data_IF_343696177093
#
_entry.id   IF_343696177093
#
_cell.length_a   1.000
_cell.length_b   1.000
_cell.length_c   1.000
_cell.angle_alpha   90.00
_cell.angle_beta   90.00
_cell.angle_gamma   90.00
#
_symmetry.space_group_name_H-M   'P 1'
#
loop_
_entity.id
_entity.type
_entity.pdbx_description
1 polymer ?
#
# COMPACT_ATOMS: atom_id res chain seq x y z
N UNK A 1 17.55 47.78 16.77
CA UNK A 1 16.41 47.11 16.43
C UNK A 1 17.05 46.85 14.96
N UNK A 2 17.17 45.68 13.98
CA UNK A 2 16.80 44.41 14.81
C UNK A 2 17.83 43.60 13.55
N UNK A 3 18.47 43.01 14.12
CA UNK A 3 19.82 41.90 12.57
C UNK A 3 18.43 40.75 12.61
N UNK A 4 18.01 40.42 10.85
CA UNK A 4 17.22 39.63 10.46
C UNK A 4 18.46 38.11 10.72
N UNK A 5 18.03 37.30 11.49
CA UNK A 5 18.51 36.07 11.63
C UNK A 5 17.72 35.55 10.15
N UNK A 6 18.39 34.98 9.16
CA UNK A 6 18.34 34.50 7.96
C UNK A 6 18.81 33.01 8.08
N UNK A 7 17.09 32.55 8.84
CA UNK A 7 17.37 31.02 9.14
C UNK A 7 17.88 30.29 7.90
N UNK A 8 18.81 30.09 7.54
CA UNK A 8 19.50 28.98 6.24
C UNK A 8 19.26 27.88 6.86
N UNK A 9 18.12 26.99 6.83
CA UNK A 9 17.69 25.74 6.85
C UNK A 9 19.04 25.03 6.01
N UNK A 10 20.20 24.50 6.56
CA UNK A 10 21.10 23.94 6.07
C UNK A 10 20.27 22.27 5.30
N UNK A 11 19.83 22.09 4.18
CA UNK A 11 19.62 21.23 3.52
C UNK A 11 21.15 20.09 3.77
N UNK A 12 20.83 19.37 4.99
CA UNK A 12 21.55 18.26 4.85
C UNK A 12 21.39 17.07 4.15
N UNK A 13 22.80 16.72 3.38
CA UNK A 13 22.79 16.32 2.20
C UNK A 13 22.54 15.03 2.80
N UNK A 14 21.46 14.04 2.34
CA UNK A 14 20.87 13.03 2.50
C UNK A 14 21.58 11.78 1.63
N UNK A 15 21.99 10.71 2.39
CA UNK A 15 22.67 9.24 1.73
C UNK A 15 21.91 8.30 2.03
N UNK A 16 20.49 8.46 0.84
CA UNK A 16 19.66 7.52 1.08
C UNK A 16 20.24 6.01 0.20
N UNK A 17 19.58 4.92 1.36
CA UNK A 17 19.78 3.47 0.61
C UNK A 17 18.55 2.79 0.80
N UNK A 18 18.25 1.80 -0.27
CA UNK A 18 17.15 1.06 0.03
C UNK A 18 17.97 -0.34 -0.40
N UNK A 19 17.18 -1.34 0.55
CA UNK A 19 17.07 -2.64 0.74
C UNK A 19 16.18 -3.70 1.71
N UNK A 20 16.42 -4.91 1.32
CA UNK A 20 15.45 -5.46 2.75
C UNK A 20 15.92 -5.16 3.90
N UNK A 21 15.25 -5.45 5.10
CA UNK A 21 15.90 -5.30 6.64
C UNK A 21 16.54 -6.96 6.90
N UNK A 22 18.05 -6.46 7.81
CA UNK A 22 18.69 -7.87 7.28
C UNK A 22 18.88 -8.57 8.72
N UNK A 23 17.83 -7.77 9.50
CA UNK A 23 18.33 -8.06 11.04
C UNK A 23 17.01 -7.63 11.94
N UNK A 24 17.32 -8.12 13.25
CA UNK A 24 15.85 -7.51 13.92
C UNK A 24 15.53 -6.09 13.99
N UNK A 25 16.78 -5.63 14.59
CA UNK A 25 17.08 -4.29 14.77
C UNK A 25 16.25 -3.14 13.64
N UNK A 26 16.82 -3.75 12.81
CA UNK A 26 15.93 -2.90 11.48
C UNK A 26 14.70 -3.51 11.45
N UNK A 27 14.07 -4.49 11.69
CA UNK A 27 12.42 -4.51 11.62
C UNK A 27 12.02 -3.79 12.90
N UNK A 28 12.70 -4.13 13.95
CA UNK A 28 11.87 -3.18 14.90
C UNK A 28 12.14 -1.60 14.86
N UNK A 29 13.17 -1.04 14.44
CA UNK A 29 13.00 0.32 13.53
C UNK A 29 11.80 0.75 12.70
N UNK A 30 11.77 -0.24 11.93
CA UNK A 30 10.68 -0.18 11.01
C UNK A 30 9.22 0.03 11.63
N UNK A 31 8.78 -0.74 12.31
CA UNK A 31 7.74 -0.91 13.10
C UNK A 31 7.67 0.17 13.96
N UNK A 32 8.02 1.02 14.19
CA UNK A 32 8.41 1.98 15.16
C UNK A 32 8.36 2.91 14.09
N UNK A 33 8.87 3.31 13.06
CA UNK A 33 8.33 4.16 12.28
C UNK A 33 6.96 4.13 11.46
N UNK A 34 6.62 2.68 11.53
CA UNK A 34 5.12 2.44 10.81
C UNK A 34 4.26 3.26 12.27
N UNK A 35 4.40 3.02 13.50
CA UNK A 35 3.72 3.54 14.69
C UNK A 35 3.35 4.83 14.64
N UNK A 36 4.92 5.43 14.39
CA UNK A 36 5.26 7.01 13.62
C UNK A 36 3.75 7.57 12.97
N UNK A 37 3.66 6.85 11.76
CA UNK A 37 3.26 7.21 10.73
C UNK A 37 1.65 6.87 10.97
N UNK A 38 1.60 5.43 11.02
CA UNK A 38 -0.08 4.75 11.15
C UNK A 38 -0.87 5.55 12.47
N UNK A 39 -0.63 5.35 13.44
CA UNK A 39 -0.47 5.37 14.85
C UNK A 39 -0.49 7.09 15.67
N UNK A 40 0.65 7.35 15.05
CA UNK A 40 0.26 9.24 15.78
C UNK A 40 -0.01 10.30 14.80
N UNK A 41 0.57 9.78 13.51
CA UNK A 41 0.24 11.13 12.83
C UNK A 41 -1.19 10.53 11.61
N UNK A 42 -1.61 9.60 11.48
CA UNK A 42 -3.25 9.56 11.05
C UNK A 42 -3.68 9.00 11.59
N UNK A 43 -3.61 8.43 12.78
CA UNK A 43 -5.07 7.48 13.81
C UNK A 43 -5.44 6.11 12.78
N UNK A 44 -4.77 5.81 12.24
CA UNK A 44 -5.17 4.51 11.19
C UNK A 44 -4.26 2.98 11.73
N UNK A 45 -3.36 3.33 12.52
CA UNK A 45 -2.51 2.37 12.82
C UNK A 45 -3.19 0.65 13.89
N UNK A 46 -2.54 0.36 14.29
CA UNK A 46 -3.21 -0.64 15.17
C UNK A 46 -3.48 -0.39 16.44
N UNK A 47 -4.70 -0.81 16.93
CA UNK A 47 -5.22 0.02 18.34
C UNK A 47 -4.22 -1.11 19.47
N UNK A 48 -3.84 -1.74 19.23
CA UNK A 48 -2.40 -3.00 20.27
C UNK A 48 -1.21 -1.79 19.86
N UNK A 49 -0.91 -1.36 18.85
CA UNK A 49 0.58 -0.92 18.88
C UNK A 49 0.58 0.84 20.14
N UNK A 50 -0.03 1.13 20.50
CA UNK A 50 -0.28 2.43 21.89
C UNK A 50 0.51 1.40 22.95
N UNK A 51 0.57 0.18 22.91
CA UNK A 51 1.23 -0.56 24.20
C UNK A 51 3.07 -0.86 24.23
N UNK A 52 3.33 -0.74 22.49
CA UNK A 52 4.53 -1.38 22.30
C UNK A 52 5.21 0.04 21.93
N UNK A 53 4.44 1.15 21.17
CA UNK A 53 4.90 1.91 20.48
C UNK A 53 5.97 1.57 18.91
N UNK A 54 5.09 -0.36 18.39
CA UNK A 54 5.15 -0.60 17.35
C UNK A 54 4.29 -0.95 16.99
N UNK A 55 4.00 -0.77 15.71
CA UNK A 55 2.65 -1.45 14.22
C UNK A 55 3.10 -2.43 14.11
N UNK A 56 2.84 -3.87 14.49
CA UNK A 56 3.24 -4.96 14.45
C UNK A 56 1.64 -5.77 14.31
N UNK A 57 2.07 -6.78 13.81
CA UNK A 57 1.09 -8.22 13.51
C UNK A 57 1.74 -9.12 13.46
N UNK A 58 0.89 -10.62 13.64
CA UNK A 58 1.77 -11.79 13.30
C UNK A 58 2.24 -11.98 12.09
N UNK A 59 1.85 -11.19 10.97
CA UNK A 59 2.45 -11.72 9.13
C UNK A 59 3.86 -10.60 9.37
N UNK A 60 4.27 -9.85 10.21
CA UNK A 60 5.67 -9.30 10.21
C UNK A 60 6.76 -10.06 10.61
N UNK A 61 6.03 -11.47 11.20
CA UNK A 61 6.90 -12.43 11.22
C UNK A 61 7.50 -12.88 10.15
N UNK A 62 6.72 -13.18 8.86
CA UNK A 62 6.86 -14.09 7.83
C UNK A 62 7.10 -12.63 6.35
N UNK A 63 6.79 -11.59 6.59
CA UNK A 63 7.42 -11.13 5.83
C UNK A 63 8.45 -10.52 5.75
N UNK A 64 8.62 -10.17 4.17
CA UNK A 64 10.09 -9.27 4.31
C UNK A 64 9.80 -7.68 4.34
N UNK A 65 10.67 -7.07 5.11
CA UNK A 65 10.68 -5.33 5.06
C UNK A 65 11.59 -4.77 4.40
N UNK A 66 10.99 -4.23 2.53
CA UNK A 66 11.26 -3.15 2.30
C UNK A 66 11.83 -1.85 2.96
N UNK A 67 13.01 -1.55 3.05
CA UNK A 67 13.44 -0.23 4.15
C UNK A 67 14.08 0.83 3.17
N UNK A 68 13.95 2.27 3.48
CA UNK A 68 14.84 3.05 3.02
C UNK A 68 15.25 3.88 4.36
N UNK A 69 16.75 3.77 4.19
CA UNK A 69 17.52 3.86 5.02
C UNK A 69 18.28 5.52 4.89
N UNK A 70 18.54 6.65 5.87
CA UNK A 70 19.10 7.18 5.99
C UNK A 70 20.48 7.07 6.40
N UNK A 71 21.97 7.32 5.53
CA UNK A 71 23.12 6.85 6.50
C UNK A 71 23.86 7.99 7.26
N UNK A 72 22.98 9.16 6.79
CA UNK A 72 23.48 10.54 7.30
C UNK A 72 23.18 11.20 9.26
N UNK A 73 21.82 9.29 9.37
CA UNK A 73 21.19 9.99 10.63
C UNK A 73 21.48 8.48 11.35
N UNK A 74 22.18 7.95 11.64
CA UNK A 74 22.53 6.83 12.43
C UNK A 74 21.96 5.64 12.01
N UNK A 75 21.91 5.72 10.28
CA UNK A 75 20.44 4.81 9.75
C UNK A 75 19.40 4.52 9.85
N UNK A 76 18.94 5.59 10.36
CA UNK A 76 17.47 6.07 10.37
C UNK A 76 16.78 5.46 9.73
N UNK A 77 15.58 4.84 9.48
CA UNK A 77 14.52 4.18 8.69
C UNK A 77 13.29 5.27 8.31
N UNK A 78 13.78 5.24 7.37
CA UNK A 78 12.62 6.53 6.73
C UNK A 78 11.52 6.29 5.94
N UNK A 79 11.18 5.17 5.11
CA UNK A 79 10.53 4.79 4.30
C UNK A 79 10.29 3.15 4.09
N UNK A 80 9.03 2.26 4.03
CA UNK A 80 9.54 1.12 4.30
C UNK A 80 8.24 0.38 3.69
N UNK A 81 8.00 -0.52 2.56
CA UNK A 81 7.35 -1.66 2.46
C UNK A 81 7.25 -2.87 3.22
N UNK A 82 5.89 -3.28 3.73
CA UNK A 82 5.79 -4.93 3.94
C UNK A 82 5.31 -5.46 2.85
N UNK A 83 6.43 -6.92 2.28
CA UNK A 83 6.24 -7.36 1.50
C UNK A 83 5.47 -9.23 2.04
N UNK A 84 4.96 -9.84 1.61
CA UNK A 84 4.50 -11.08 1.78
C UNK A 84 4.13 -11.92 0.13
N UNK A 85 4.98 -13.09 -0.23
CA UNK A 85 5.26 -13.58 -1.20
C UNK A 85 4.66 -14.78 -1.32
N UNK A 86 3.42 -15.20 -2.34
CA UNK A 86 2.44 -16.25 -1.91
C UNK A 86 3.00 -17.65 -1.43
N UNK A 87 4.45 -17.88 -2.43
CA UNK A 87 5.27 -19.07 -1.54
C UNK A 87 5.33 -19.27 -0.22
N UNK A 88 5.84 -17.44 0.33
CA UNK A 88 5.84 -18.01 2.13
C UNK A 88 4.41 -18.40 2.51
N UNK A 89 3.19 -17.39 2.20
CA UNK A 89 1.76 -17.26 2.36
C UNK A 89 1.19 -18.97 2.90
N UNK A 90 1.37 -19.47 1.05
CA UNK A 90 0.89 -20.46 1.02
C UNK A 90 1.71 -21.90 2.76
N UNK A 91 2.50 -21.49 2.93
CA UNK A 91 2.86 -22.39 3.82
C UNK A 91 3.18 -22.13 5.41
N UNK A 92 2.46 -20.57 5.63
CA UNK A 92 1.93 -20.13 7.11
C UNK A 92 0.73 -19.67 6.95
N UNK A 93 0.61 -18.18 7.67
CA UNK A 93 -0.79 -17.72 8.08
C UNK A 93 -1.73 -17.67 6.82
N UNK A 94 -1.23 -17.80 5.50
CA UNK A 94 -1.73 -17.04 4.13
C UNK A 94 -1.28 -15.56 3.85
N UNK A 95 -2.23 -14.68 2.90
CA UNK A 95 -2.10 -13.92 2.73
C UNK A 95 -2.93 -12.73 3.95
N UNK A 96 -2.35 -11.66 4.22
CA UNK A 96 -3.58 -10.41 4.82
C UNK A 96 -4.40 -10.55 4.82
N UNK A 97 -4.73 -10.26 3.48
CA UNK A 97 -5.96 -10.22 2.49
C UNK A 97 -7.25 -11.18 2.78
N UNK A 98 -6.76 -12.60 2.89
CA UNK A 98 -7.22 -13.73 3.36
C UNK A 98 -8.52 -13.27 4.42
N UNK A 99 -8.36 -12.22 5.32
CA UNK A 99 -9.34 -11.80 6.58
C UNK A 99 -10.36 -11.34 5.93
N UNK A 100 -10.11 -10.59 4.50
CA UNK A 100 -11.38 -9.66 3.91
C UNK A 100 -11.78 -9.96 3.05
N UNK A 101 -10.98 -11.00 2.35
CA UNK A 101 -11.46 -11.05 0.27
C UNK A 101 -11.61 -12.35 0.20
N UNK A 102 -12.19 -13.34 -0.27
CA UNK A 102 -11.88 -14.53 -1.09
C UNK A 102 -10.85 -14.12 -2.24
N UNK A 103 -9.84 -14.52 -2.04
CA UNK A 103 -8.61 -14.24 -3.20
C UNK A 103 -8.20 -15.73 -3.75
N UNK A 104 -8.85 -17.04 -3.28
CA UNK A 104 -8.42 -18.31 -4.22
C UNK A 104 -8.16 -17.94 -5.86
N UNK A 105 -8.85 -17.25 -6.07
CA UNK A 105 -7.83 -16.89 -8.06
C UNK A 105 -6.91 -16.65 -7.63
N UNK A 106 -6.08 -15.50 -6.55
CA UNK A 106 -4.31 -14.85 -6.54
C UNK A 106 -3.99 -16.48 -6.03
N UNK A 107 -4.64 -17.53 -5.59
CA UNK A 107 -4.11 -18.53 -5.39
C UNK A 107 -3.56 -18.91 -6.44
N UNK A 108 -4.45 -19.22 -7.09
CA UNK A 108 -4.74 -20.67 -8.44
C UNK A 108 -3.55 -19.35 -9.73
N UNK A 109 -3.18 -18.49 -9.35
CA UNK A 109 -2.32 -17.66 -10.22
C UNK A 109 -1.04 -18.87 -10.82
N UNK A 110 -0.91 -19.12 -11.95
CA UNK A 110 0.29 -19.54 -12.29
C UNK A 110 1.80 -18.57 -12.45
N UNK A 111 1.95 -17.95 -11.50
CA UNK A 111 2.66 -17.09 -11.32
C UNK A 111 3.13 -16.87 -9.93
N UNK A 112 4.46 -16.30 -9.84
CA UNK A 112 4.29 -15.66 -7.88
C UNK A 112 3.95 -14.40 -8.07
N UNK A 113 2.89 -14.39 -6.96
CA UNK A 113 2.41 -12.91 -7.00
C UNK A 113 3.07 -12.75 -4.94
N UNK A 114 3.09 -11.32 -4.83
CA UNK A 114 3.27 -10.89 -3.41
C UNK A 114 2.24 -9.72 -3.22
N UNK A 115 1.96 -10.13 -1.88
CA UNK A 115 1.06 -9.11 -1.41
C UNK A 115 1.99 -7.63 -0.88
N UNK A 116 1.77 -6.55 -1.03
CA UNK A 116 2.37 -5.44 -0.28
C UNK A 116 0.99 -4.59 0.35
N UNK A 117 1.81 -4.30 1.65
CA UNK A 117 1.15 -3.36 2.44
C UNK A 117 2.09 -2.23 3.62
N UNK A 118 1.32 -1.73 4.30
CA UNK A 118 1.74 -1.19 5.55
C UNK A 118 3.01 -0.10 5.13
N UNK A 119 3.13 0.51 3.82
CA UNK A 119 4.00 1.39 3.17
C UNK A 119 3.97 2.99 3.93
N UNK A 120 5.14 3.64 4.46
CA UNK A 120 5.06 4.51 4.80
C UNK A 120 6.03 5.65 4.43
N UNK A 121 6.43 6.71 4.41
CA UNK A 121 7.53 7.63 4.32
C UNK A 121 7.65 8.61 5.53
N UNK A 122 8.92 8.96 6.48
CA UNK A 122 8.84 9.45 7.09
C UNK A 122 8.32 11.17 6.91
N UNK A 123 7.53 11.74 7.44
CA UNK A 123 7.34 12.91 6.91
C UNK A 123 7.89 14.03 6.45
N UNK A 124 9.30 14.19 7.26
CA UNK A 124 10.60 14.99 6.68
C UNK A 124 11.06 14.65 5.49
N UNK A 125 10.73 13.43 5.18
CA UNK A 125 11.50 12.85 4.24
C UNK A 125 10.56 12.45 2.33
N UNK A 126 9.30 13.54 2.62
CA UNK A 126 8.17 12.93 1.66
C UNK A 126 8.24 14.09 0.49
N UNK A 127 9.36 14.59 0.00
CA UNK A 127 10.02 15.04 -1.24
C UNK A 127 9.57 14.09 -2.62
N UNK A 128 9.53 12.99 -2.32
CA UNK A 128 9.26 11.94 -3.22
C UNK A 128 10.89 11.01 -4.05
N UNK A 129 11.68 11.73 -3.31
CA UNK A 129 12.75 10.50 -2.82
C UNK A 129 12.91 9.13 -2.49
N UNK A 130 12.09 9.05 -1.44
CA UNK A 130 12.16 8.05 -0.51
C UNK A 130 11.05 7.17 -1.68
N UNK A 131 9.79 7.48 -1.90
CA UNK A 131 8.97 6.63 -2.56
C UNK A 131 9.32 6.43 -3.77
N UNK A 132 10.56 7.30 -4.21
CA UNK A 132 10.88 6.49 -5.85
C UNK A 132 11.68 5.68 -5.67
N UNK A 133 12.53 5.50 -4.33
CA UNK A 133 13.51 4.34 -3.97
C UNK A 133 13.08 3.38 -3.69
N UNK A 134 11.83 3.27 -2.81
CA UNK A 134 11.03 1.88 -2.42
C UNK A 134 10.57 1.29 -3.86
N UNK A 135 10.22 2.39 -4.45
CA UNK A 135 9.53 1.43 -6.30
C UNK A 135 10.71 1.05 -6.86
N UNK A 136 11.75 1.56 -6.45
CA UNK A 136 12.96 0.85 -7.30
C UNK A 136 13.57 -0.25 -6.97
N UNK A 137 13.42 -0.81 -5.21
CA UNK A 137 13.68 -1.71 -4.79
C UNK A 137 12.62 -2.60 -4.67
N UNK A 138 11.49 -2.13 -4.91
CA UNK A 138 10.04 -3.28 -4.81
C UNK A 138 10.56 -3.62 -6.37
N UNK A 139 10.76 -3.02 -7.51
CA UNK A 139 11.49 -3.70 -8.63
C UNK A 139 12.57 -4.28 -8.90
N UNK A 140 13.58 -4.27 -8.15
CA UNK A 140 14.64 -5.39 -7.59
C UNK A 140 14.26 -6.39 -6.90
N UNK A 141 13.56 -6.39 -5.94
CA UNK A 141 12.58 -7.66 -5.67
C UNK A 141 11.64 -8.43 -6.07
N UNK A 142 10.90 -8.01 -7.19
CA UNK A 142 10.39 -8.67 -7.78
C UNK A 142 10.71 -9.17 -8.47
N UNK A 143 12.20 -8.45 -9.46
CA UNK A 143 12.58 -9.24 -10.56
C UNK A 143 13.96 -10.15 -10.19
N UNK A 144 14.37 -9.74 -8.56
CA UNK A 144 14.88 -11.42 -7.63
C UNK A 144 14.00 -12.65 -7.86
N UNK A 145 12.77 -12.53 -7.35
CA UNK A 145 11.67 -13.64 -6.87
C UNK A 145 10.62 -13.74 -7.84
N UNK A 146 10.75 -13.73 -8.90
CA UNK A 146 10.26 -13.62 -10.01
C UNK A 146 8.69 -13.60 -9.98
N UNK A 147 8.37 -12.33 -8.86
CA UNK A 147 7.09 -11.99 -9.06
C UNK A 147 6.85 -11.42 -10.11
N UNK A 148 5.34 -11.50 -10.39
CA UNK A 148 4.43 -10.92 -11.85
C UNK A 148 3.15 -10.29 -11.26
N UNK A 149 3.14 -10.47 -10.22
CA UNK A 149 1.47 -9.86 -9.80
C UNK A 149 1.84 -9.50 -8.35
N UNK A 150 1.41 -8.28 -8.22
CA UNK A 150 1.45 -7.32 -6.95
C UNK A 150 -0.10 -7.13 -6.41
N UNK A 151 -0.17 -7.25 -4.87
CA UNK A 151 -1.53 -6.44 -4.85
C UNK A 151 -1.40 -6.22 -2.93
N UNK A 152 -2.53 -6.03 -3.29
CA UNK A 152 -2.78 -5.31 -1.74
C UNK A 152 -4.20 -4.63 -1.54
N UNK A 153 -4.47 -4.15 -0.56
CA UNK A 153 -5.95 -3.20 -0.94
C UNK A 153 -5.71 -1.65 -0.31
N UNK A 154 -6.38 -0.68 -1.12
CA UNK A 154 -5.88 0.42 -1.26
C UNK A 154 -7.63 1.35 -0.38
N UNK A 155 -7.52 1.76 0.42
CA UNK A 155 -8.74 2.03 1.86
C UNK A 155 -9.18 3.26 1.37
N UNK A 156 -10.57 3.77 1.48
CA UNK A 156 -10.89 5.23 1.69
C UNK A 156 -11.26 5.17 3.25
N UNK A 157 -11.12 6.02 3.80
CA UNK A 157 -11.69 7.00 5.20
C UNK A 157 -12.94 7.04 5.59
N UNK A 158 -13.92 6.34 5.01
CA UNK A 158 -15.36 6.01 4.16
C UNK A 158 -16.04 5.09 5.11
N UNK A 159 -17.40 4.72 5.68
CA UNK A 159 -18.20 3.64 5.88
C UNK A 159 -19.32 3.50 5.40
N UNK A 160 -20.08 4.64 5.04
CA UNK A 160 -21.01 4.34 4.20
C UNK A 160 -21.22 3.96 2.61
N UNK A 161 -22.59 3.43 1.95
CA UNK A 161 -22.43 2.90 1.37
C UNK A 161 -22.43 3.78 0.02
N UNK A 162 -22.89 4.99 0.49
CA UNK A 162 -23.14 6.13 -0.45
C UNK A 162 -21.41 6.32 -1.42
N UNK A 163 -21.19 6.14 -0.22
CA UNK A 163 -19.01 6.59 -0.68
C UNK A 163 -18.78 5.57 -1.07
N UNK A 164 -18.83 4.28 -1.07
CA UNK A 164 -18.81 2.51 -1.84
C UNK A 164 -19.13 2.75 -3.11
N UNK A 165 -20.54 3.58 -3.37
CA UNK A 165 -21.50 3.09 -4.85
C UNK A 165 -20.60 4.03 -5.34
N UNK A 166 -20.11 5.30 -5.37
CA UNK A 166 -19.76 6.52 -5.87
C UNK A 166 -18.10 6.21 -6.23
N UNK A 167 -17.57 5.85 -5.63
CA UNK A 167 -15.85 5.84 -5.59
C UNK A 167 -15.97 4.45 -6.94
N UNK A 168 -16.68 3.20 -6.54
CA UNK A 168 -16.97 2.06 -7.15
C UNK A 168 -17.55 2.79 -8.86
N UNK A 169 -18.73 3.14 -8.96
CA UNK A 169 -18.65 3.73 -10.64
C UNK A 169 -17.92 4.90 -10.74
N UNK A 170 -16.71 5.67 -9.95
CA UNK A 170 -15.59 6.26 -10.32
C UNK A 170 -14.52 5.10 -11.22
N UNK A 171 -14.06 4.33 -10.65
CA UNK A 171 -13.31 3.19 -10.94
C UNK A 171 -13.58 2.60 -12.15
N UNK A 172 -15.34 2.55 -12.25
CA UNK A 172 -15.58 1.59 -13.23
C UNK A 172 -15.66 2.47 -14.84
N UNK A 173 -16.14 4.10 -14.36
CA UNK A 173 -16.01 4.98 -15.42
C UNK A 173 -14.35 5.30 -15.87
N UNK A 174 -13.50 5.20 -15.20
CA UNK A 174 -12.29 5.29 -15.44
C UNK A 174 -11.83 3.98 -16.19
N UNK A 175 -12.15 2.53 -16.63
CA UNK A 175 -12.17 1.17 -17.10
C UNK A 175 -10.93 0.71 -16.14
N UNK A 176 -10.95 0.92 -14.23
CA UNK A 176 -10.09 0.69 -13.63
C UNK A 176 -10.27 -0.60 -13.36
N UNK A 177 -11.76 -1.52 -13.63
CA UNK A 177 -11.75 -2.72 -13.20
C UNK A 177 -11.30 -3.41 -13.96
N UNK A 178 -10.43 -4.68 -13.11
CA UNK A 178 -10.24 -5.96 -13.76
C UNK A 178 -11.20 -7.08 -14.40
N UNK A 179 -10.57 -7.96 -15.61
CA UNK A 179 -11.54 -8.97 -15.79
C UNK A 179 -12.05 -10.00 -14.97
N UNK A 180 -12.86 -10.92 -15.29
CA UNK A 180 -13.57 -11.59 -14.13
C UNK A 180 -12.95 -12.33 -13.51
N UNK A 181 -11.71 -12.95 -14.84
CA UNK A 181 -10.64 -13.89 -14.24
C UNK A 181 -9.47 -13.51 -13.04
N UNK A 182 -10.11 -12.40 -12.53
CA UNK A 182 -9.24 -11.69 -11.39
C UNK A 182 -10.43 -11.28 -10.24
N UNK A 183 -11.78 -11.63 -10.31
CA UNK A 183 -12.88 -11.28 -9.83
C UNK A 183 -12.43 -11.86 -8.16
N UNK A 184 -12.65 -10.31 -7.28
CA UNK A 184 -12.45 -10.85 -6.13
C UNK A 184 -13.48 -10.32 -5.16
N UNK A 185 -13.85 -10.65 -3.78
CA UNK A 185 -15.36 -10.40 -3.29
C UNK A 185 -15.01 -10.68 -2.31
N UNK A 186 -15.87 -9.73 -1.40
CA UNK A 186 -15.55 -9.30 0.28
C UNK A 186 -15.87 -10.87 0.85
N UNK A 187 -15.30 -11.26 2.23
CA UNK A 187 -16.12 -12.36 3.09
C UNK A 187 -17.01 -12.01 3.59
N UNK A 188 -18.14 -12.92 3.66
CA UNK A 188 -19.66 -12.02 4.39
C UNK A 188 -19.68 -11.15 5.37
N UNK A 189 -18.57 -11.22 6.26
CA UNK A 189 -18.38 -10.01 7.51
C UNK A 189 -18.00 -8.95 6.62
N UNK A 190 -17.73 -8.82 5.69
CA UNK A 190 -16.45 -7.46 4.95
C UNK A 190 -17.55 -6.64 4.24
N UNK A 191 -19.22 -7.33 3.73
CA UNK A 191 -19.55 -7.29 2.95
C UNK A 191 -20.24 -5.73 3.25
N UNK A 192 -20.50 -4.98 2.03
CA UNK A 192 -21.32 -3.76 2.43
C UNK A 192 -22.60 -3.72 1.84
N UNK A 193 -23.75 -3.65 3.14
CA UNK A 193 -25.05 -3.49 2.41
C UNK A 193 -25.35 -2.24 2.27
N UNK A 194 -26.30 -2.99 1.04
CA UNK A 194 -26.93 -1.95 0.23
C UNK A 194 -25.98 -1.33 -1.10
N UNK A 195 -25.02 -1.71 -0.99
CA UNK A 195 -24.00 -1.52 -2.16
C UNK A 195 -24.29 -2.17 -3.49
N UNK A 196 -24.18 -1.21 -4.27
CA UNK A 196 -25.28 -1.38 -6.22
C UNK A 196 -23.73 -1.26 -6.94
N UNK A 197 -23.06 -2.31 -7.42
CA UNK A 197 -22.18 -2.41 -8.92
C UNK A 197 -22.79 -1.67 -9.64
N UNK A 198 -24.03 -1.44 -10.13
CA UNK A 198 -24.32 -0.44 -11.19
C UNK A 198 -24.77 0.68 -10.75
N UNK A 199 -24.34 0.85 -9.88
CA UNK A 199 -24.72 2.35 -9.64
C UNK A 199 -24.03 3.51 -10.45
N UNK A 200 -24.59 4.87 -10.89
CA UNK A 200 -24.27 5.75 -11.43
C UNK A 200 -24.28 6.99 -10.60
N UNK A 201 -23.03 8.01 -10.75
CA UNK A 201 -23.05 9.04 -10.31
C UNK A 201 -22.94 10.08 -11.15
N UNK A 202 -23.89 11.25 -10.88
CA UNK A 202 -24.04 12.79 -11.81
C UNK A 202 -23.24 13.43 -11.56
N UNK A 203 -22.27 13.41 -10.55
CA UNK A 203 -20.87 14.09 -10.15
C UNK A 203 -19.64 13.43 -10.44
N UNK A 204 -19.07 12.85 -11.56
CA UNK A 204 -17.88 11.82 -11.05
C UNK A 204 -16.69 13.00 -10.73
N UNK A 205 -16.57 14.37 -10.91
CA UNK A 205 -15.75 15.71 -10.81
C UNK A 205 -15.22 15.31 -9.43
N UNK A 206 -17.37 15.37 -8.35
CA UNK A 206 -16.66 15.54 -6.87
C UNK A 206 -16.45 14.14 -6.08
N UNK A 207 -16.74 13.06 -7.10
CA UNK A 207 -16.02 11.54 -6.04
C UNK A 207 -14.73 11.76 -6.71
N UNK A 208 -13.58 12.19 -7.75
CA UNK A 208 -12.71 12.45 -8.09
C UNK A 208 -11.85 12.79 -6.43
N UNK A 209 -12.33 13.98 -6.00
CA UNK A 209 -11.52 14.64 -5.21
C UNK A 209 -11.62 13.69 -4.18
N UNK A 210 -12.68 13.08 -3.26
CA UNK A 210 -12.47 11.92 -2.43
C UNK A 210 -11.92 10.95 -2.85
N UNK A 211 -11.42 10.82 -4.01
CA UNK A 211 -10.91 9.40 -4.20
C UNK A 211 -9.14 9.48 -3.43
N UNK A 212 -8.63 9.19 -2.84
CA UNK A 212 -7.17 9.10 -1.78
C UNK A 212 -6.45 9.28 -3.52
N UNK A 213 -5.28 10.48 -2.99
CA UNK A 213 -4.03 10.26 -4.41
C UNK A 213 -3.43 9.14 -4.15
N UNK A 214 -3.05 8.36 -3.30
CA UNK A 214 -2.78 7.16 -2.84
C UNK A 214 -3.07 5.95 -4.54
N UNK A 215 -4.89 6.11 -4.31
CA UNK A 215 -5.37 5.40 -5.39
C UNK A 215 -5.46 5.57 -6.26
N UNK A 216 -5.35 7.19 -6.62
CA UNK A 216 -4.79 7.51 -8.07
C UNK A 216 -3.74 7.34 -8.84
N UNK A 217 -2.75 7.37 -7.93
CA UNK A 217 -1.12 6.96 -7.94
C UNK A 217 -1.75 5.25 -8.67
N UNK A 218 -1.76 4.30 -7.95
CA UNK A 218 -1.74 2.94 -8.31
C UNK A 218 -2.35 2.84 -9.50
N UNK A 219 -4.08 3.38 -9.90
CA UNK A 219 -4.31 3.43 -11.25
C UNK A 219 -3.68 3.90 -12.14
N UNK A 220 -2.63 4.89 -11.80
CA UNK A 220 -1.70 5.91 -12.62
C UNK A 220 -0.86 4.86 -13.30
N UNK A 221 -0.26 4.37 -12.43
CA UNK A 221 0.95 3.04 -12.30
C UNK A 221 0.96 1.78 -13.53
N UNK A 222 -0.60 1.79 -13.64
CA UNK A 222 -1.34 0.50 -14.00
C UNK A 222 -2.26 -0.56 -13.60
N UNK A 223 -2.41 -0.31 -11.98
CA UNK A 223 -3.46 -1.32 -11.36
C UNK A 223 -4.81 -1.04 -11.65
N UNK A 224 -5.14 -2.65 -11.33
CA UNK A 224 -6.34 -2.67 -11.10
C UNK A 224 -7.10 -2.93 -10.41
N UNK A 225 -8.34 -2.48 -10.13
CA UNK A 225 -9.24 -3.03 -9.06
C UNK A 225 -10.11 -4.50 -9.23
N UNK A 226 -9.79 -4.97 -8.40
CA UNK A 226 -10.49 -6.48 -8.33
C UNK A 226 -11.81 -6.70 -7.41
N UNK A 227 -12.98 -7.09 -8.54
CA UNK A 227 -14.22 -7.13 -7.82
C UNK A 227 -14.45 -6.03 -6.70
N UNK A 228 -15.46 -6.14 -5.95
CA UNK A 228 -16.43 -5.36 -5.04
C UNK A 228 -15.48 -5.04 -3.88
N UNK A 229 -15.59 -3.89 -3.19
CA UNK A 229 -15.28 -3.54 -1.99
C UNK A 229 -15.58 -3.93 -0.85
N UNK A 230 -14.57 -4.25 0.09
CA UNK A 230 -15.08 -4.67 1.73
C UNK A 230 -15.25 -3.44 2.24
N UNK A 231 -15.76 -3.50 3.67
CA UNK A 231 -16.31 -3.04 4.84
C UNK A 231 -15.07 -3.28 5.67
N UNK A 232 -14.14 -2.53 6.06
CA UNK A 232 -13.31 -2.35 7.70
C UNK A 232 -14.08 -1.95 8.41
N UNK A 233 -14.86 -2.55 9.32
CA UNK A 233 -15.43 -1.78 10.74
C UNK A 233 -14.33 -1.47 11.46
N UNK A 234 -13.13 -2.32 11.66
CA UNK A 234 -12.34 -2.01 12.92
C UNK A 234 -11.15 -0.88 12.20
N UNK A 235 -11.17 -0.30 11.20
CA UNK A 235 -10.27 0.80 10.63
C UNK A 235 -10.87 1.94 9.85
N UNK A 236 -12.54 1.23 10.19
CA UNK A 236 -13.48 2.35 9.81
C UNK A 236 -13.31 2.89 7.84
N UNK A 237 -12.98 2.08 7.11
CA UNK A 237 -12.61 2.26 5.33
C UNK A 237 -13.53 1.10 5.00
N UNK A 238 -13.54 1.41 3.54
CA UNK A 238 -13.63 0.79 2.34
C UNK A 238 -12.79 0.54 1.34
N UNK A 239 -12.38 -0.75 1.62
CA UNK A 239 -11.30 -1.35 0.94
C UNK A 239 -11.39 -1.90 -0.34
N UNK A 240 -10.68 -1.52 -1.15
CA UNK A 240 -10.55 -2.00 -2.84
C UNK A 240 -9.54 -2.84 -2.56
N UNK A 241 -9.63 -3.89 -3.56
CA UNK A 241 -8.52 -5.04 -3.55
C UNK A 241 -7.93 -4.69 -4.98
N UNK A 242 -6.86 -4.19 -4.83
CA UNK A 242 -6.04 -4.15 -6.00
C UNK A 242 -4.92 -5.04 -6.40
N UNK A 243 -4.40 -5.03 -7.60
CA UNK A 243 -3.97 -5.89 -8.32
C UNK A 243 -2.88 -5.25 -9.45
N UNK A 244 -1.84 -5.74 -9.36
CA UNK A 244 -0.70 -5.18 -10.12
C UNK A 244 0.09 -6.33 -11.05
N UNK A 245 -0.14 -6.39 -12.55
CA UNK A 245 0.90 -6.50 -13.26
C UNK A 245 2.15 -6.48 -13.85
N UNK A 246 3.19 -6.80 -13.73
CA UNK A 246 4.68 -5.80 -13.52
C UNK A 246 4.98 -5.27 -14.98
N UNK A 247 4.21 -6.36 -16.15
CA UNK A 247 4.49 -6.23 -17.51
C UNK A 247 3.25 -5.18 -17.84
N UNK A 248 2.88 -4.14 -17.26
CA UNK A 248 1.89 -3.15 -17.69
C UNK A 248 2.45 -2.35 -17.10
N UNK A 249 3.76 -1.73 -16.42
CA UNK A 249 4.70 -0.95 -16.18
C UNK A 249 5.38 -0.87 -17.12
N UNK A 250 5.92 -2.24 -17.57
CA UNK A 250 7.08 -1.94 -18.46
C UNK A 250 6.61 -1.18 -19.64
N UNK A 251 5.22 -1.46 -20.28
CA UNK A 251 4.69 -0.69 -21.74
C UNK A 251 4.66 0.47 -21.61
N UNK A 252 4.03 1.07 -20.18
CA UNK A 252 3.27 2.24 -20.07
C UNK A 252 4.73 3.26 -19.59
N UNK A 253 5.51 2.60 -18.74
CA UNK A 253 6.77 3.91 -18.44
C UNK A 253 8.13 3.26 -18.70
N UNK A 254 8.71 2.28 -19.55
CA UNK A 254 10.12 1.83 -20.07
C UNK A 254 10.37 1.18 -19.10
N UNK A 255 11.26 0.86 -19.90
CA UNK A 255 12.20 0.83 -18.27
C UNK A 255 12.89 1.44 -17.32
N UNK A 256 12.31 2.48 -17.11
CA UNK A 256 12.68 3.42 -15.76
C UNK A 256 12.20 2.71 -14.48
N UNK A 257 11.39 2.09 -14.41
CA UNK A 257 10.58 1.21 -13.27
C UNK A 257 11.58 0.32 -12.43
N UNK A 258 12.28 -0.15 -13.40
CA UNK A 258 13.29 -1.43 -13.15
C UNK A 258 14.74 -1.49 -13.24
N UNK A 259 15.33 -0.24 -13.88
CA UNK A 259 16.57 -0.28 -13.87
C UNK A 259 16.81 1.33 -12.62
#
# INVERSE_FOLDING_TARGET
>A
MGTGFVNNKIKTERKLEVRIAENQLEIERTLALRYEVFNLELGEGLPQSAATRKDRDEYDFFCDHLIVIDKNQENKIVGTYRILRRSVAKQNLGFYSDNEFDITKIYELDAETAEIGRSCVHPEYRDGSVISMLWAGLGAYMQKYNVRYLFGCGSIHQTDVQSANEVYAYLKDKNALVGKEFDITPLPNFEIPGFDPNYQSDDMKAVHKRVPALIKGYLRAGAQICGTPALDKVFKTIDFFILFDIRDIESKYGKRFLD
#
